data_IF_459627613116
#
_entry.id   IF_459627613116
#
_cell.length_a   1.000
_cell.length_b   1.000
_cell.length_c   1.000
_cell.angle_alpha   90.00
_cell.angle_beta   90.00
_cell.angle_gamma   90.00
#
_symmetry.space_group_name_H-M   'P 1'
#
loop_
_entity.id
_entity.type
_entity.pdbx_description
1 polymer ?
#
# COMPACT_ATOMS: atom_id res chain seq x y z
N UNK A 1 -15.47 -21.29 40.80
CA UNK A 1 -16.53 -20.25 40.90
C UNK A 1 -16.39 -19.37 41.49
N UNK A 2 -16.61 -18.13 41.29
CA UNK A 2 -17.76 -17.12 40.96
C UNK A 2 -18.33 -17.33 39.66
N UNK A 3 -19.86 -17.06 39.27
CA UNK A 3 -20.43 -16.90 38.55
C UNK A 3 -20.19 -15.43 37.77
N UNK A 4 -19.87 -15.70 36.53
CA UNK A 4 -20.75 -14.35 35.22
C UNK A 4 -21.71 -14.83 34.62
N UNK A 5 -22.35 -14.93 34.89
CA UNK A 5 -24.02 -14.71 34.53
C UNK A 5 -23.79 -13.39 34.03
N UNK A 6 -23.44 -12.78 32.77
CA UNK A 6 -24.25 -11.89 32.05
C UNK A 6 -24.82 -12.57 30.26
N UNK A 7 -25.31 -13.19 31.01
CA UNK A 7 -27.02 -12.98 29.56
C UNK A 7 -27.21 -12.06 29.20
N UNK A 8 -26.57 -11.07 28.08
CA UNK A 8 -27.21 -10.40 27.26
C UNK A 8 -27.23 -11.20 26.21
N UNK A 9 -28.58 -11.81 26.09
CA UNK A 9 -29.12 -12.32 24.77
C UNK A 9 -29.04 -10.95 23.91
N UNK A 10 -27.68 -11.17 23.18
CA UNK A 10 -27.60 -10.25 21.61
C UNK A 10 -28.08 -11.34 21.03
N UNK A 11 -29.57 -10.90 21.00
CA UNK A 11 -30.31 -11.04 20.15
C UNK A 11 -30.50 -10.98 18.54
N UNK A 12 -29.66 -9.88 18.25
CA UNK A 12 -29.81 -9.09 17.39
C UNK A 12 -28.21 -8.73 16.08
N UNK A 13 -26.86 -9.44 16.82
CA UNK A 13 -25.92 -10.22 16.41
C UNK A 13 -25.98 -10.65 14.90
N UNK A 14 -24.76 -10.60 13.97
CA UNK A 14 -24.58 -11.20 12.79
C UNK A 14 -23.14 -12.13 13.28
N UNK A 15 -23.05 -13.63 12.93
CA UNK A 15 -21.82 -14.47 12.92
C UNK A 15 -21.28 -13.92 11.93
N UNK A 16 -19.87 -13.40 11.93
CA UNK A 16 -18.92 -13.57 11.16
C UNK A 16 -17.62 -13.82 11.58
N UNK A 17 -16.57 -14.41 11.06
CA UNK A 17 -15.33 -14.80 11.23
C UNK A 17 -14.30 -13.56 10.88
N UNK A 18 -13.21 -13.65 11.83
CA UNK A 18 -11.93 -13.17 11.71
C UNK A 18 -11.33 -12.94 10.16
N UNK A 19 -10.97 -12.36 9.70
CA UNK A 19 -10.28 -12.40 8.30
C UNK A 19 -9.23 -12.69 8.45
N UNK A 20 -8.19 -12.96 9.80
CA UNK A 20 -6.76 -12.83 9.67
C UNK A 20 -6.93 -13.92 10.76
N UNK A 21 -7.73 -14.28 11.65
CA UNK A 21 -7.25 -15.30 13.18
C UNK A 21 -8.54 -16.26 13.08
N UNK A 22 -9.28 -16.58 11.71
CA UNK A 22 -10.48 -17.09 11.43
C UNK A 22 -11.38 -17.56 12.69
N UNK A 23 -11.11 -16.97 14.18
CA UNK A 23 -12.32 -17.18 15.30
C UNK A 23 -13.46 -16.14 14.58
N UNK A 24 -14.25 -17.65 14.81
CA UNK A 24 -16.12 -17.44 14.58
C UNK A 24 -16.17 -16.16 16.07
N UNK A 25 -17.27 -15.14 15.95
CA UNK A 25 -17.85 -14.64 16.95
C UNK A 25 -19.02 -13.85 16.15
N UNK A 26 -19.66 -13.23 17.43
CA UNK A 26 -21.04 -12.72 17.16
C UNK A 26 -20.68 -11.18 17.02
N UNK A 27 -20.74 -10.48 15.56
CA UNK A 27 -20.55 -8.85 15.73
C UNK A 27 -22.26 -8.19 15.92
N UNK A 28 -22.05 -7.66 17.17
CA UNK A 28 -23.48 -6.92 17.09
C UNK A 28 -23.96 -5.88 16.28
N UNK A 29 -24.92 -5.19 16.00
CA UNK A 29 -25.14 -3.80 14.98
C UNK A 29 -24.43 -3.11 15.36
N UNK A 30 -23.89 -2.63 14.13
CA UNK A 30 -23.08 -1.23 14.55
C UNK A 30 -23.71 0.18 14.65
N UNK A 31 -23.53 0.84 15.65
CA UNK A 31 -24.18 2.08 15.36
C UNK A 31 -23.58 2.95 15.23
N UNK A 32 -23.89 4.37 14.36
CA UNK A 32 -22.70 5.53 14.07
C UNK A 32 -21.85 5.77 15.00
N UNK A 33 -20.43 6.12 14.16
CA UNK A 33 -19.52 6.17 14.63
C UNK A 33 -18.26 4.72 15.23
N UNK A 34 -18.68 3.44 15.58
CA UNK A 34 -18.48 2.83 16.51
C UNK A 34 -17.58 1.57 15.60
N UNK A 35 -16.60 0.91 16.45
CA UNK A 35 -15.49 0.53 15.34
C UNK A 35 -15.73 -1.29 16.39
N UNK A 36 -15.79 -2.08 15.01
CA UNK A 36 -15.60 -3.31 15.62
C UNK A 36 -13.94 -3.92 15.41
N UNK A 37 -13.81 -4.42 16.64
CA UNK A 37 -12.29 -5.27 16.83
C UNK A 37 -12.62 -6.60 17.08
N UNK A 38 -11.43 -7.30 16.48
CA UNK A 38 -11.64 -8.72 16.86
C UNK A 38 -11.11 -9.18 18.19
N UNK A 39 -11.55 -10.04 19.34
CA UNK A 39 -11.38 -10.07 20.47
C UNK A 39 -10.38 -10.66 20.58
N UNK A 40 -9.77 -11.34 19.41
CA UNK A 40 -8.18 -12.49 19.93
C UNK A 40 -7.55 -11.56 19.23
N UNK A 41 -7.22 -11.27 17.51
CA UNK A 41 -6.11 -10.57 17.11
C UNK A 41 -6.26 -8.71 16.93
N UNK A 42 -7.11 -8.56 17.61
CA UNK A 42 -7.61 -6.89 17.80
C UNK A 42 -7.46 -6.62 16.14
N UNK A 43 -7.72 -7.38 15.23
CA UNK A 43 -8.04 -6.91 13.90
C UNK A 43 -9.37 -5.74 13.54
N UNK A 44 -9.45 -4.74 12.74
CA UNK A 44 -10.61 -4.17 12.40
C UNK A 44 -10.85 -4.54 11.78
N UNK A 45 -12.92 -4.80 11.98
CA UNK A 45 -13.36 -5.92 11.07
C UNK A 45 -14.46 -5.08 10.89
N UNK A 46 -14.98 -4.04 11.21
CA UNK A 46 -16.48 -3.31 10.53
C UNK A 46 -16.60 -1.75 10.94
N UNK A 47 -16.73 -0.91 10.57
CA UNK A 47 -16.72 0.62 10.83
C UNK A 47 -18.18 0.87 10.75
N UNK A 48 -18.56 1.18 11.83
CA UNK A 48 -20.24 1.50 11.55
C UNK A 48 -20.62 3.23 10.76
N UNK A 49 -19.33 4.08 10.43
CA UNK A 49 -19.54 5.66 9.65
C UNK A 49 -18.87 5.07 8.23
N UNK A 50 -19.73 5.27 7.13
CA UNK A 50 -19.75 5.91 6.08
C UNK A 50 -19.63 7.16 5.76
N UNK A 51 -19.20 7.81 4.58
CA UNK A 51 -20.10 8.99 3.80
C UNK A 51 -20.99 8.59 2.83
N UNK A 52 -21.83 9.46 2.81
CA UNK A 52 -23.12 9.56 1.92
C UNK A 52 -22.43 8.77 0.35
N UNK A 53 -23.00 8.36 -0.61
CA UNK A 53 -22.29 8.38 -1.90
C UNK A 53 -22.49 9.85 -2.59
N UNK A 54 -22.87 10.57 -2.17
CA UNK A 54 -22.86 12.28 -2.98
C UNK A 54 -21.84 12.86 -2.36
N UNK A 55 -21.37 12.54 -1.21
CA UNK A 55 -20.27 13.35 -0.83
C UNK A 55 -18.79 12.66 -1.07
N UNK A 56 -18.49 11.30 -1.76
CA UNK A 56 -18.05 10.67 -1.99
C UNK A 56 -17.92 11.27 -3.81
N UNK A 57 -18.86 11.71 -4.31
CA UNK A 57 -19.01 12.00 -5.76
C UNK A 57 -18.81 13.42 -6.15
N UNK A 58 -18.78 14.48 -5.33
CA UNK A 58 -18.64 15.78 -4.71
C UNK A 58 -16.96 15.66 -4.67
N UNK A 59 -16.35 15.38 -3.97
CA UNK A 59 -14.94 15.15 -3.93
C UNK A 59 -13.80 14.41 -5.26
N UNK A 60 -14.20 13.11 -5.25
CA UNK A 60 -13.86 12.44 -6.91
C UNK A 60 -14.19 13.87 -8.20
N UNK A 61 -14.88 14.42 -7.71
CA UNK A 61 -15.48 15.58 -9.02
C UNK A 61 -14.43 16.55 -9.09
N UNK A 62 -14.39 16.94 -8.08
CA UNK A 62 -13.00 17.77 -7.43
C UNK A 62 -11.68 17.25 -7.71
N UNK A 63 -11.35 16.02 -7.52
CA UNK A 63 -10.14 15.48 -7.56
C UNK A 63 -9.64 15.39 -8.59
N UNK A 64 -11.36 14.83 -9.89
CA UNK A 64 -10.99 14.80 -11.46
C UNK A 64 -10.15 16.30 -11.91
N UNK A 65 -11.03 17.28 -11.69
CA UNK A 65 -10.29 18.49 -11.92
C UNK A 65 -9.60 19.05 -11.50
N UNK A 66 -8.67 18.59 -10.25
CA UNK A 66 -7.34 18.86 -9.72
C UNK A 66 -6.50 18.53 -10.66
N UNK A 67 -6.72 17.23 -10.85
CA UNK A 67 -5.76 16.16 -10.99
C UNK A 67 -4.72 16.76 -12.81
N UNK A 68 -5.77 17.14 -13.50
CA UNK A 68 -5.07 17.75 -14.94
C UNK A 68 -3.35 19.28 -14.43
N UNK A 69 -3.96 19.95 -13.27
CA UNK A 69 -3.24 21.12 -12.95
C UNK A 69 -2.15 20.15 -12.11
N UNK A 70 -2.38 19.51 -11.94
CA UNK A 70 -1.61 19.11 -10.23
C UNK A 70 -0.51 18.12 -10.95
N UNK A 71 -1.01 17.82 -11.94
CA UNK A 71 0.07 16.84 -12.86
C UNK A 71 0.35 17.31 -13.91
N UNK A 72 0.39 18.28 -14.66
CA UNK A 72 1.05 19.17 -15.61
C UNK A 72 1.73 20.38 -15.37
N UNK A 73 1.24 20.52 -14.35
CA UNK A 73 1.50 22.23 -14.17
C UNK A 73 2.51 21.99 -13.56
N UNK A 74 4.37 22.75 -13.38
CA UNK A 74 5.24 22.95 -12.29
C UNK A 74 5.10 22.69 -11.31
N UNK A 75 6.00 21.91 -10.68
CA UNK A 75 6.09 21.62 -8.74
C UNK A 75 6.63 22.18 -8.20
N UNK A 76 8.34 21.97 -9.27
CA UNK A 76 9.41 22.24 -8.86
C UNK A 76 9.74 23.25 -10.02
N UNK A 77 10.39 24.80 -9.55
CA UNK A 77 11.39 25.43 -10.65
C UNK A 77 12.69 25.72 -9.96
N UNK A 78 13.35 25.22 -10.71
CA UNK A 78 15.19 25.34 -10.43
C UNK A 78 15.46 27.11 -10.86
N UNK A 79 16.24 27.70 -10.61
CA UNK A 79 17.12 28.71 -11.67
C UNK A 79 18.30 28.03 -11.79
N UNK A 80 19.15 27.79 -12.89
CA UNK A 80 20.06 27.05 -13.22
C UNK A 80 20.71 27.89 -14.11
N UNK A 81 21.80 28.30 -13.69
CA UNK A 81 22.15 29.44 -14.71
C UNK A 81 22.02 30.09 -15.33
N UNK A 82 20.91 31.06 -14.66
CA UNK A 82 20.04 32.26 -14.61
C UNK A 82 19.06 31.97 -15.62
N UNK A 83 18.69 30.79 -16.04
CA UNK A 83 16.99 30.49 -16.29
C UNK A 83 16.18 29.53 -15.11
N UNK A 84 15.21 29.87 -15.42
CA UNK A 84 14.13 28.79 -14.97
C UNK A 84 13.80 27.58 -15.64
N UNK A 85 13.69 26.70 -14.91
CA UNK A 85 13.69 25.17 -15.27
C UNK A 85 12.39 25.18 -14.53
N UNK A 86 11.34 24.22 -15.26
CA UNK A 86 9.75 24.11 -14.21
C UNK A 86 10.33 22.53 -14.30
N UNK A 87 10.04 21.70 -13.30
CA UNK A 87 9.74 20.36 -13.45
C UNK A 87 7.99 20.31 -13.24
N UNK A 88 7.88 19.26 -14.04
CA UNK A 88 6.20 19.31 -13.57
C UNK A 88 6.61 17.27 -13.65
N UNK A 89 5.04 16.67 -12.82
CA UNK A 89 4.93 15.22 -12.59
C UNK A 89 5.11 14.48 -13.90
N UNK A 90 4.32 15.06 -15.03
CA UNK A 90 4.71 14.37 -16.41
C UNK A 90 5.43 14.65 -16.82
N UNK A 91 6.30 16.07 -17.08
CA UNK A 91 7.55 15.76 -17.63
C UNK A 91 8.83 14.92 -17.14
N UNK A 92 8.55 14.48 -15.34
CA UNK A 92 9.45 13.40 -15.34
C UNK A 92 9.25 11.86 -15.43
N UNK A 93 8.08 11.57 -15.57
CA UNK A 93 8.10 10.30 -16.34
C UNK A 93 7.98 10.12 -17.48
N UNK A 94 7.73 11.57 -18.74
CA UNK A 94 8.27 11.18 -19.59
C UNK A 94 9.83 11.08 -19.89
N UNK A 95 10.73 11.89 -19.02
CA UNK A 95 11.72 12.14 -18.99
C UNK A 95 12.74 10.68 -18.74
N UNK A 96 12.57 10.20 -17.17
CA UNK A 96 12.53 8.35 -17.06
C UNK A 96 12.36 7.60 -18.11
N UNK A 97 11.47 7.72 -19.13
CA UNK A 97 10.66 6.67 -20.07
C UNK A 97 11.63 6.91 -21.06
N UNK A 98 12.29 7.58 -21.81
CA UNK A 98 13.03 8.20 -22.53
C UNK A 98 14.42 7.70 -22.39
N UNK A 99 15.06 8.45 -21.28
CA UNK A 99 16.58 8.20 -21.01
C UNK A 99 17.07 6.94 -20.17
N UNK A 100 15.67 6.67 -18.99
CA UNK A 100 16.13 5.71 -18.00
C UNK A 100 15.70 4.13 -18.39
N UNK A 101 15.13 3.64 -17.57
CA UNK A 101 14.30 2.33 -17.68
C UNK A 101 13.13 2.34 -17.57
N UNK A 102 12.26 2.12 -18.93
CA UNK A 102 10.31 2.36 -19.24
C UNK A 102 10.12 1.59 -18.31
N UNK A 103 10.70 0.14 -17.45
CA UNK A 103 10.05 -0.37 -16.73
C UNK A 103 9.81 0.28 -15.49
N UNK A 104 10.87 1.33 -15.26
CA UNK A 104 10.59 1.81 -13.47
C UNK A 104 9.72 3.62 -13.60
N UNK A 105 9.64 3.77 -15.07
CA UNK A 105 8.74 5.09 -15.55
C UNK A 105 7.67 4.31 -15.48
N UNK A 106 7.01 3.13 -15.94
CA UNK A 106 5.75 2.32 -15.99
C UNK A 106 5.51 2.45 -14.14
N UNK A 107 6.37 1.95 -12.97
CA UNK A 107 5.97 2.03 -12.31
C UNK A 107 5.37 3.47 -11.90
N UNK A 108 6.52 3.95 -11.67
CA UNK A 108 5.96 5.17 -10.92
C UNK A 108 5.33 6.52 -11.20
N UNK A 109 4.46 6.13 -12.96
CA UNK A 109 3.57 6.43 -13.70
C UNK A 109 2.51 5.88 -13.18
N UNK A 110 2.07 4.56 -12.99
CA UNK A 110 1.08 3.63 -12.46
C UNK A 110 0.75 4.09 -11.16
N UNK A 111 1.93 4.11 -9.88
CA UNK A 111 1.57 5.06 -8.23
C UNK A 111 1.10 6.19 -8.48
N UNK A 112 1.31 7.28 -9.24
CA UNK A 112 1.63 8.48 -9.30
C UNK A 112 -0.03 9.21 -9.80
N UNK A 113 0.03 8.57 -11.05
CA UNK A 113 -1.39 9.30 -12.14
C UNK A 113 -2.17 7.78 -12.44
N UNK A 114 -1.66 6.52 -12.45
CA UNK A 114 -2.66 5.79 -12.55
C UNK A 114 -3.47 5.25 -11.67
N UNK A 115 -2.96 5.00 -10.54
CA UNK A 115 -3.58 4.63 -9.55
C UNK A 115 -4.61 5.53 -8.92
N UNK A 116 -4.37 7.00 -8.44
CA UNK A 116 -5.71 7.67 -8.37
C UNK A 116 -6.54 8.26 -9.48
N UNK A 117 -6.05 8.02 -10.48
CA UNK A 117 -7.20 8.03 -12.05
C UNK A 117 -8.01 7.12 -11.50
N UNK A 118 -7.34 5.97 -11.69
CA UNK A 118 -8.30 4.73 -11.53
C UNK A 118 -9.31 4.29 -10.22
N UNK A 119 -8.59 4.92 -8.95
CA UNK A 119 -9.34 5.27 -8.19
C UNK A 119 -10.31 6.17 -8.18
N UNK A 120 -10.63 7.57 -8.54
CA UNK A 120 -11.49 8.58 -9.16
C UNK A 120 -12.57 7.94 -10.08
N UNK A 121 -12.06 6.99 -10.90
CA UNK A 121 -12.92 6.66 -11.83
C UNK A 121 -13.86 5.56 -11.24
N UNK A 122 -13.06 4.67 -10.50
CA UNK A 122 -13.71 3.80 -9.73
C UNK A 122 -14.94 4.44 -9.21
N UNK A 123 -14.87 5.20 -8.10
CA UNK A 123 -15.55 5.67 -6.83
C UNK A 123 -17.06 6.61 -8.12
N UNK A 124 -16.65 6.89 -8.89
CA UNK A 124 -17.28 7.74 -10.24
C UNK A 124 -18.21 6.70 -10.73
N UNK A 125 -17.69 5.36 -10.86
CA UNK A 125 -18.48 4.25 -11.44
C UNK A 125 -19.71 3.70 -10.55
N UNK A 126 -19.24 3.37 -9.41
CA UNK A 126 -20.24 2.93 -8.27
C UNK A 126 -21.26 4.40 -7.77
N UNK A 127 -20.59 4.96 -7.99
CA UNK A 127 -21.92 5.99 -7.71
C UNK A 127 -22.60 6.39 -8.85
N UNK A 128 -22.24 6.10 -10.46
CA UNK A 128 -23.27 6.30 -11.51
C UNK A 128 -23.57 4.96 -11.98
N UNK A 129 -23.28 4.20 -11.46
CA UNK A 129 -23.65 2.58 -11.55
C UNK A 129 -24.41 2.29 -10.96
N UNK A 130 -24.61 2.57 -9.56
CA UNK A 130 -25.49 2.44 -8.54
C UNK A 130 -26.99 2.91 -9.12
N UNK A 131 -27.23 4.21 -10.12
CA UNK A 131 -28.29 4.82 -10.44
C UNK A 131 -28.38 3.84 -11.48
N UNK A 132 -27.63 3.31 -12.56
CA UNK A 132 -28.09 2.79 -13.53
C UNK A 132 -28.08 1.53 -13.42
N UNK A 133 -28.36 0.76 -12.13
CA UNK A 133 -28.79 -0.65 -12.16
C UNK A 133 -27.11 -1.95 -12.67
N UNK A 134 -25.62 -0.67 -12.87
CA UNK A 134 -25.07 -1.38 -13.62
C UNK A 134 -24.16 -3.09 -12.31
N UNK A 135 -23.27 -3.32 -12.79
CA UNK A 135 -22.76 -4.69 -12.19
C UNK A 135 -21.36 -3.80 -11.03
N UNK A 136 -21.88 -3.95 -10.04
CA UNK A 136 -20.47 -3.14 -9.17
C UNK A 136 -19.58 -4.12 -8.31
N UNK A 137 -19.60 -5.36 -8.84
CA UNK A 137 -18.86 -5.95 -7.95
C UNK A 137 -17.26 -5.93 -8.51
N UNK A 138 -17.17 -6.31 -9.96
CA UNK A 138 -15.76 -6.05 -10.07
C UNK A 138 -14.90 -4.70 -9.82
N UNK A 139 -15.69 -3.65 -9.24
CA UNK A 139 -15.18 -2.69 -9.06
C UNK A 139 -14.74 -2.31 -7.44
N UNK A 140 -15.66 -2.98 -7.13
CA UNK A 140 -15.62 -3.07 -5.43
C UNK A 140 -14.35 -4.00 -5.07
N UNK A 141 -14.36 -5.04 -5.69
CA UNK A 141 -13.12 -5.95 -5.53
C UNK A 141 -11.77 -5.02 -6.41
N UNK A 142 -11.68 -4.55 -7.04
CA UNK A 142 -10.39 -4.03 -7.19
C UNK A 142 -9.96 -2.72 -6.48
N UNK A 143 -11.48 -1.95 -6.02
CA UNK A 143 -10.76 -0.83 -5.47
C UNK A 143 -10.39 -1.15 -3.24
N UNK A 144 -10.18 -2.59 -2.92
CA UNK A 144 -9.98 -3.02 -2.31
C UNK A 144 -8.74 -2.97 -2.20
N UNK A 145 -7.93 -3.56 -3.29
CA UNK A 145 -6.79 -3.68 -3.76
C UNK A 145 -6.02 -2.62 -4.09
N UNK A 146 -6.52 -0.98 -4.42
CA UNK A 146 -6.21 -0.15 -5.12
C UNK A 146 -5.85 1.32 -4.18
N UNK A 147 -6.56 0.80 -3.24
CA UNK A 147 -6.48 1.68 -1.81
C UNK A 147 -4.92 1.88 -1.38
N UNK A 148 -4.18 0.95 -1.40
CA UNK A 148 -2.59 0.45 -1.06
C UNK A 148 -1.95 1.34 -2.03
N UNK A 149 -1.79 1.38 -3.37
CA UNK A 149 -1.35 1.65 -4.98
C UNK A 149 -1.30 3.38 -4.77
N UNK A 150 -2.22 4.09 -4.31
CA UNK A 150 -2.56 5.22 -4.08
C UNK A 150 -1.36 5.78 -3.00
N UNK A 151 -0.20 6.62 -3.72
CA UNK A 151 1.00 6.75 -3.12
C UNK A 151 1.18 8.97 -3.54
N UNK A 152 -0.04 9.49 -3.59
CA UNK A 152 0.45 10.78 -3.65
C UNK A 152 0.97 11.37 -2.39
N UNK A 153 0.71 11.09 -1.19
CA UNK A 153 1.15 11.57 -0.11
C UNK A 153 2.89 11.10 -0.23
N UNK A 154 3.17 9.94 -0.35
CA UNK A 154 4.54 9.39 -0.14
C UNK A 154 5.66 10.00 -1.26
N UNK A 155 4.88 10.82 -2.55
CA UNK A 155 5.02 11.34 -3.63
C UNK A 155 5.68 12.60 -3.20
N UNK A 156 4.82 13.25 -2.34
CA UNK A 156 5.00 14.54 -1.12
C UNK A 156 6.08 14.88 -0.57
N UNK A 157 6.39 13.56 -0.08
CA UNK A 157 7.53 13.39 0.61
C UNK A 157 8.74 13.49 -0.19
N UNK A 158 8.76 12.78 -1.31
CA UNK A 158 9.86 12.44 -1.88
C UNK A 158 10.08 14.18 -2.81
N UNK A 159 9.25 14.87 -3.30
CA UNK A 159 9.64 16.20 -3.85
C UNK A 159 10.35 17.06 -1.90
N UNK A 160 9.82 16.67 -1.12
CA UNK A 160 11.11 17.34 -0.04
C UNK A 160 12.63 16.98 0.20
N UNK A 161 12.25 15.52 -0.27
CA UNK A 161 13.64 14.96 -0.04
C UNK A 161 13.95 15.22 -1.34
N UNK A 162 13.59 15.20 -2.79
CA UNK A 162 14.30 16.41 -3.63
C UNK A 162 14.85 17.56 -3.53
N UNK A 163 13.99 18.38 -3.19
CA UNK A 163 14.29 19.83 -2.99
C UNK A 163 15.37 20.02 -1.91
N UNK A 164 15.45 18.94 -0.88
CA UNK A 164 16.60 19.09 -0.22
C UNK A 164 18.00 18.74 -0.55
N UNK A 165 17.72 17.74 -1.33
CA UNK A 165 19.28 17.43 -2.37
C UNK A 165 19.40 18.37 -3.01
N UNK A 166 18.38 18.77 -4.02
CA UNK A 166 18.99 19.69 -4.86
C UNK A 166 19.33 21.00 -4.62
N UNK A 167 19.17 21.61 -3.58
CA UNK A 167 19.14 22.76 -3.24
C UNK A 167 20.97 23.07 -2.93
N UNK A 168 21.72 22.06 -2.99
CA UNK A 168 23.28 21.83 -2.98
C UNK A 168 23.43 22.95 -4.62
N UNK A 169 22.91 22.06 -5.53
CA UNK A 169 23.27 22.52 -6.90
C UNK A 169 22.45 23.66 -7.49
N UNK A 170 21.39 23.87 -6.73
CA UNK A 170 20.19 25.14 -7.69
C UNK A 170 19.33 25.90 -6.63
N UNK A 171 18.74 27.25 -6.83
CA UNK A 171 18.19 28.19 -6.00
C UNK A 171 16.59 27.50 -6.13
N UNK A 172 16.26 26.81 -5.64
CA UNK A 172 14.49 26.12 -5.45
C UNK A 172 13.53 27.21 -5.28
N UNK A 173 12.33 27.24 -6.21
CA UNK A 173 10.98 27.96 -5.88
C UNK A 173 10.29 26.32 -6.37
N UNK A 174 8.76 27.04 -5.68
CA UNK A 174 7.63 26.08 -5.29
C UNK A 174 6.59 26.82 -6.76
N UNK A 175 7.10 25.53 -7.54
CA UNK A 175 5.86 25.84 -8.45
C UNK A 175 4.56 25.78 -8.17
N UNK A 176 3.29 26.66 -9.25
CA UNK A 176 2.09 26.99 -9.16
C UNK A 176 1.21 25.74 -8.91
N UNK A 177 2.01 24.56 -9.41
CA UNK A 177 1.05 22.86 -9.20
C UNK A 177 1.38 22.46 -8.13
N UNK A 178 2.24 22.60 -7.45
CA UNK A 178 2.19 22.17 -5.84
C UNK A 178 1.30 22.79 -4.88
N UNK A 179 0.22 23.56 -5.36
CA UNK A 179 -0.56 23.76 -4.55
C UNK A 179 -1.91 23.17 -4.49
N UNK A 180 -2.23 22.72 -6.03
CA UNK A 180 -3.30 21.97 -6.92
C UNK A 180 -2.91 20.44 -6.64
N UNK A 181 -1.87 20.05 -6.69
CA UNK A 181 -1.18 18.85 -6.06
C UNK A 181 -1.28 18.80 -4.27
N UNK A 182 -1.15 19.81 -2.88
CA UNK A 182 -1.33 19.68 -2.00
C UNK A 182 -2.92 19.15 -1.79
N UNK A 183 -3.72 20.27 -2.47
CA UNK A 183 -5.08 19.86 -2.43
C UNK A 183 -5.60 18.59 -3.06
N UNK A 184 -5.17 17.62 -3.77
CA UNK A 184 -5.62 16.57 -4.42
C UNK A 184 -4.79 15.23 -3.50
N UNK A 185 -3.41 16.02 -3.14
CA UNK A 185 -3.57 14.66 -1.92
C UNK A 185 -4.04 15.09 -0.86
N UNK A 186 -4.61 15.98 0.13
CA UNK A 186 -5.69 16.13 0.90
C UNK A 186 -7.00 15.29 0.73
N UNK A 187 -7.79 15.82 -0.23
CA UNK A 187 -9.02 14.94 -0.77
C UNK A 187 -8.81 13.60 -1.25
N UNK A 188 -7.59 13.31 -1.80
CA UNK A 188 -7.56 11.84 -1.41
C UNK A 188 -7.20 11.13 -0.54
N UNK A 189 -6.35 11.48 0.66
CA UNK A 189 -6.54 11.07 1.81
C UNK A 189 -7.43 10.62 2.63
N UNK A 190 -8.44 12.15 2.53
CA UNK A 190 -9.92 12.25 3.00
C UNK A 190 -10.30 11.16 2.38
N UNK A 191 -10.61 10.68 1.31
CA UNK A 191 -11.34 9.43 0.63
C UNK A 191 -10.45 8.35 1.40
N UNK A 192 -9.38 8.26 1.25
CA UNK A 192 -8.76 6.59 1.86
C UNK A 192 -9.07 6.84 3.47
N UNK A 193 -9.51 7.83 4.34
CA UNK A 193 -9.51 7.93 5.82
C UNK A 193 -11.41 7.17 6.01
N UNK A 194 -12.19 7.85 5.03
CA UNK A 194 -13.25 7.52 5.07
C UNK A 194 -14.23 6.36 4.13
N UNK A 195 -13.55 5.77 3.22
CA UNK A 195 -13.78 4.88 2.61
C UNK A 195 -13.74 3.76 3.11
N UNK A 196 -15.23 3.65 3.27
CA UNK A 196 -14.97 1.82 3.83
C UNK A 196 -15.73 1.28 3.34
N UNK A 197 -15.29 0.03 2.19
CA UNK A 197 -14.97 -0.53 1.07
C UNK A 197 -16.11 -2.05 1.50
N UNK A 198 -16.11 -2.37 3.19
CA UNK A 198 -17.21 -3.33 3.60
C UNK A 198 -18.39 -2.88 3.46
N UNK A 199 -18.77 -1.78 3.76
CA UNK A 199 -19.91 -0.84 4.34
C UNK A 199 -20.14 -0.77 2.59
N UNK A 200 -19.68 -0.77 1.59
CA UNK A 200 -20.28 -0.16 0.19
C UNK A 200 -20.40 -1.42 -0.50
N UNK A 201 -19.79 -2.58 0.10
CA UNK A 201 -20.70 -3.86 0.00
C UNK A 201 -21.68 -4.37 0.26
N UNK A 202 -21.96 -3.96 1.69
CA UNK A 202 -23.28 -4.31 2.85
C UNK A 202 -24.40 -3.34 1.91
N UNK A 203 -23.83 -2.05 1.81
CA UNK A 203 -25.26 -1.72 0.47
C UNK A 203 -25.96 -1.76 -0.75
N UNK A 204 -24.41 -2.18 -1.14
CA UNK A 204 -25.11 -2.30 -2.72
C UNK A 204 -25.84 -4.19 -2.67
N UNK A 205 -24.83 -5.18 -2.29
CA UNK A 205 -25.09 -6.49 -2.08
C UNK A 205 -25.65 -7.31 -0.68
N UNK A 206 -26.47 -6.45 0.19
CA UNK A 206 -26.90 -7.03 1.72
C UNK A 206 -26.87 -8.61 1.28
N UNK A 207 -26.24 -9.52 2.11
CA UNK A 207 -26.79 -11.04 2.43
C UNK A 207 -27.30 -10.60 3.86
N UNK A 208 -27.93 -12.23 3.83
CA UNK A 208 -28.95 -11.85 5.29
C UNK A 208 -27.74 -12.41 6.68
N UNK A 209 -28.01 -12.19 7.60
CA UNK A 209 -26.86 -12.32 8.77
C UNK A 209 -27.53 -13.82 9.29
N UNK A 210 -26.74 -14.48 9.75
CA UNK A 210 -27.46 -15.78 9.82
C UNK A 210 -27.05 -15.59 11.53
N UNK A 211 -28.26 -15.62 11.94
CA UNK A 211 -29.03 -15.75 13.55
C UNK A 211 -28.78 -17.15 14.15
N UNK A 212 -28.40 -17.30 15.58
CA UNK A 212 -28.22 -18.45 16.22
C UNK A 212 -29.26 -19.20 15.89
N UNK A 213 -28.95 -20.29 15.48
CA UNK A 213 -30.00 -21.71 14.62
C UNK A 213 -29.22 -22.75 15.20
N UNK A 214 -27.91 -23.42 14.80
CA UNK A 214 -27.65 -24.55 15.41
C UNK A 214 -26.30 -24.37 15.31
N UNK A 215 -25.39 -24.33 16.09
CA UNK A 215 -23.82 -24.95 16.45
C UNK A 215 -23.12 -25.58 15.95
N UNK A 216 -23.66 -27.08 15.12
CA UNK A 216 -23.26 -27.39 14.18
C UNK A 216 -22.74 -26.74 12.78
N UNK A 217 -23.63 -26.07 12.53
CA UNK A 217 -23.63 -25.65 11.34
C UNK A 217 -22.60 -24.32 11.12
N UNK A 218 -22.89 -23.69 12.43
CA UNK A 218 -21.45 -22.51 12.46
C UNK A 218 -20.06 -23.03 12.19
N UNK A 219 -19.88 -24.51 12.53
CA UNK A 219 -18.18 -24.51 12.29
C UNK A 219 -18.22 -24.98 10.56
N UNK A 220 -18.69 -24.74 9.64
CA UNK A 220 -18.34 -25.18 8.33
C UNK A 220 -18.67 -23.59 7.49
N UNK A 221 -18.96 -22.22 8.48
CA UNK A 221 -18.93 -21.28 7.99
C UNK A 221 -17.50 -20.64 7.38
N UNK A 222 -17.36 -20.34 5.94
CA UNK A 222 -16.20 -20.06 5.28
C UNK A 222 -16.04 -18.05 5.45
N UNK A 223 -15.01 -17.63 5.65
CA UNK A 223 -15.31 -16.21 5.27
C UNK A 223 -14.27 -16.14 3.80
N UNK A 224 -14.83 -14.49 3.11
CA UNK A 224 -13.99 -14.72 1.44
C UNK A 224 -13.35 -13.51 2.10
N UNK A 225 -12.28 -14.01 1.06
CA UNK A 225 -10.83 -12.77 1.50
C UNK A 225 -11.12 -12.01 0.28
N UNK A 226 -11.67 -11.71 -0.41
CA UNK A 226 -12.32 -10.81 -1.01
C UNK A 226 -13.15 -9.95 -1.02
N UNK A 227 -13.73 -10.39 -0.45
CA UNK A 227 -15.31 -9.40 0.51
C UNK A 227 -15.73 -9.49 1.46
N UNK A 228 -14.81 -10.19 2.41
CA UNK A 228 -15.52 -10.04 3.33
C UNK A 228 -16.41 -10.70 4.46
N UNK A 229 -17.13 -11.44 3.00
CA UNK A 229 -18.35 -12.28 3.63
C UNK A 229 -17.86 -13.31 4.47
N UNK A 230 -18.77 -13.67 5.79
CA UNK A 230 -18.90 -14.50 6.06
C UNK A 230 -20.14 -15.43 5.74
N UNK A 231 -19.66 -16.37 5.13
CA UNK A 231 -20.85 -17.37 4.72
C UNK A 231 -20.81 -18.69 4.24
N UNK A 232 -22.12 -19.48 3.87
CA UNK A 232 -21.70 -21.18 2.94
C UNK A 232 -20.71 -20.70 1.71
N UNK A 233 -20.16 -21.62 0.94
CA UNK A 233 -20.20 -21.32 -0.41
C UNK A 233 -21.43 -22.26 -1.10
N UNK A 234 -21.58 -21.61 -2.15
CA UNK A 234 -22.84 -21.95 -3.10
C UNK A 234 -22.55 -23.43 -3.99
N UNK A 235 -23.21 -24.21 -4.58
CA UNK A 235 -22.89 -25.33 -5.28
C UNK A 235 -22.00 -25.83 -5.88
N UNK A 236 -21.56 -24.58 -6.96
CA UNK A 236 -19.80 -23.88 -7.81
C UNK A 236 -19.11 -24.02 -6.60
N UNK A 237 -18.82 -24.15 -5.44
CA UNK A 237 -18.00 -22.99 -4.33
C UNK A 237 -17.79 -22.28 -4.35
N UNK A 238 -18.70 -21.14 -5.00
CA UNK A 238 -18.30 -19.84 -4.97
C UNK A 238 -19.00 -18.91 -3.47
N UNK A 239 -18.31 -17.50 -3.49
CA UNK A 239 -19.14 -16.95 -2.41
C UNK A 239 -20.24 -16.51 -2.99
N UNK A 240 -21.57 -16.44 -2.29
CA UNK A 240 -22.56 -15.79 -3.13
C UNK A 240 -22.32 -14.42 -3.25
N UNK A 241 -22.37 -13.84 -2.29
CA UNK A 241 -21.72 -12.06 -2.74
C UNK A 241 -20.86 -11.61 -4.05
N UNK A 242 -19.47 -12.24 -4.12
CA UNK A 242 -18.91 -11.53 -5.21
C UNK A 242 -18.17 -12.96 -6.36
N UNK A 243 -19.03 -13.63 -6.01
CA UNK A 243 -18.81 -15.03 -7.30
C UNK A 243 -17.26 -15.64 -7.56
N UNK A 244 -16.40 -15.22 -6.23
CA UNK A 244 -15.26 -15.37 -6.70
C UNK A 244 -15.40 -16.90 -5.40
N UNK A 245 -13.96 -18.11 -6.11
CA UNK A 245 -13.90 -19.32 -5.20
C UNK A 245 -13.90 -18.97 -3.93
N UNK A 246 -14.44 -19.45 -2.88
CA UNK A 246 -14.44 -19.53 -1.48
C UNK A 246 -13.90 -20.53 -0.88
N UNK A 247 -12.71 -20.65 -0.52
CA UNK A 247 -11.84 -21.34 -0.22
C UNK A 247 -11.58 -21.29 1.70
N UNK A 248 -11.32 -22.59 1.98
CA UNK A 248 -11.12 -22.69 3.41
C UNK A 248 -9.35 -21.91 3.86
N UNK A 249 -8.60 -22.45 3.13
CA UNK A 249 -6.98 -21.97 3.15
C UNK A 249 -6.83 -21.41 1.72
N UNK A 250 -6.15 -20.59 1.44
CA UNK A 250 -5.11 -20.34 0.38
C UNK A 250 -3.95 -21.37 -0.09
N UNK A 251 -4.07 -22.45 -0.76
CA UNK A 251 -3.45 -23.07 -1.63
C UNK A 251 -2.00 -22.15 -2.41
N UNK A 252 -0.75 -23.12 -1.67
CA UNK A 252 0.51 -22.69 -2.44
C UNK A 252 0.89 -20.89 -1.99
N UNK A 253 0.49 -20.31 -0.71
CA UNK A 253 0.43 -19.02 -0.64
C UNK A 253 2.15 -18.77 0.04
N UNK A 254 2.12 -19.77 0.65
CA UNK A 254 3.31 -19.66 1.58
C UNK A 254 4.69 -19.78 0.38
N UNK A 255 4.33 -20.36 -0.54
CA UNK A 255 5.36 -21.27 -1.79
C UNK A 255 5.51 -20.06 -2.35
N UNK A 256 4.39 -18.79 -3.10
CA UNK A 256 4.28 -17.75 -3.36
C UNK A 256 4.87 -16.41 -2.40
N UNK A 257 5.04 -16.74 -1.40
CA UNK A 257 5.45 -15.58 -0.43
C UNK A 257 7.12 -16.09 -0.29
N UNK A 258 7.39 -17.54 -0.24
CA UNK A 258 8.75 -17.28 -0.14
C UNK A 258 9.74 -17.15 -1.75
N UNK A 259 9.02 -17.80 -3.25
CA UNK A 259 9.45 -17.54 -4.32
C UNK A 259 9.75 -15.44 -4.47
N UNK A 260 8.49 -14.52 -4.14
CA UNK A 260 8.67 -13.38 -3.90
C UNK A 260 9.83 -12.89 -2.76
N UNK A 261 10.11 -13.34 -1.60
CA UNK A 261 11.19 -13.56 -0.99
C UNK A 261 12.56 -13.28 -1.66
N UNK A 262 13.02 -14.85 -1.90
CA UNK A 262 14.28 -14.91 -2.46
C UNK A 262 14.35 -14.31 -3.56
N UNK A 263 13.62 -13.68 -4.48
CA UNK A 263 13.64 -12.94 -5.51
C UNK A 263 13.56 -11.85 -5.40
N UNK A 264 13.24 -10.94 -4.23
CA UNK A 264 13.44 -9.65 -3.70
C UNK A 264 14.86 -9.52 -3.49
N UNK A 265 15.21 -10.81 -2.49
CA UNK A 265 16.35 -10.77 -2.13
C UNK A 265 17.55 -10.68 -2.51
N UNK A 266 17.63 -11.60 -4.25
CA UNK A 266 18.65 -11.63 -4.86
C UNK A 266 18.95 -10.22 -5.79
N UNK A 267 17.46 -9.69 -5.76
CA UNK A 267 17.37 -8.09 -6.65
C UNK A 267 18.22 -7.04 -5.62
N UNK A 268 18.14 -7.26 -4.68
CA UNK A 268 18.64 -6.42 -3.59
C UNK A 268 19.59 -6.16 -3.97
N UNK A 269 20.88 -7.26 -4.04
CA UNK A 269 22.13 -7.66 -3.49
C UNK A 269 22.98 -6.21 -4.57
N UNK A 270 22.30 -6.66 -6.45
CA UNK A 270 22.59 -5.83 -7.38
C UNK A 270 22.61 -4.94 -7.49
N UNK A 271 21.24 -4.20 -6.41
CA UNK A 271 20.24 -2.85 -6.30
C UNK A 271 20.96 -1.52 -5.60
N UNK A 272 21.90 -2.79 -4.38
CA UNK A 272 22.96 -1.71 -3.70
C UNK A 272 24.30 -1.49 -3.84
N UNK A 273 24.77 -2.32 -5.17
CA UNK A 273 26.06 -2.74 -5.49
C UNK A 273 26.66 -1.55 -6.59
N UNK A 274 25.58 -1.56 -7.64
CA UNK A 274 25.38 -1.13 -9.01
C UNK A 274 24.80 0.79 -8.43
N UNK A 275 25.44 1.48 -9.60
CA UNK A 275 25.35 2.80 -9.48
C UNK A 275 23.53 3.13 -9.63
N UNK A 276 23.00 3.71 -8.57
CA UNK A 276 21.68 4.06 -9.26
C UNK A 276 21.60 5.25 -9.90
N UNK A 277 22.34 6.39 -9.69
CA UNK A 277 22.08 7.66 -10.80
C UNK A 277 23.58 7.87 -11.47
N UNK A 278 23.84 8.09 -12.42
CA UNK A 278 24.41 8.71 -13.46
C UNK A 278 24.70 9.60 -13.75
N UNK A 279 25.58 11.00 -13.10
CA UNK A 279 25.83 12.64 -13.27
C UNK A 279 26.74 12.48 -14.38
N UNK A 280 26.56 12.96 -15.69
CA UNK A 280 27.56 13.62 -16.29
C UNK A 280 28.31 15.23 -16.16
N UNK A 281 28.87 15.80 -15.48
CA UNK A 281 28.74 17.03 -15.60
C UNK A 281 30.51 17.00 -15.75
N UNK A 282 30.92 18.58 -16.30
CA UNK A 282 32.40 18.63 -17.13
C UNK A 282 32.99 17.96 -17.75
N UNK A 283 32.73 16.40 -18.41
CA UNK A 283 33.18 15.61 -19.48
C UNK A 283 33.44 14.29 -18.30
N UNK A 284 33.31 14.27 -16.56
CA UNK A 284 33.76 13.67 -15.90
C UNK A 284 32.23 12.87 -15.62
N UNK A 285 31.84 11.34 -15.29
CA UNK A 285 30.71 10.67 -15.19
C UNK A 285 30.98 10.10 -13.86
N UNK A 286 29.99 10.64 -13.11
CA UNK A 286 30.15 10.79 -11.20
C UNK A 286 28.82 9.50 -11.42
N UNK A 287 29.34 8.24 -10.38
CA UNK A 287 28.08 7.36 -10.22
C UNK A 287 27.83 7.61 -8.77
N UNK A 288 26.97 7.29 -8.64
CA UNK A 288 26.32 7.48 -6.91
C UNK A 288 25.20 6.27 -6.77
N UNK A 289 26.04 5.66 -6.08
CA UNK A 289 25.17 4.24 -5.52
C UNK A 289 24.35 4.94 -4.22
N UNK A 290 23.21 3.83 -3.67
CA UNK A 290 22.33 4.45 -2.69
C UNK A 290 23.12 4.72 -1.57
N UNK A 291 24.30 4.36 -1.35
CA UNK A 291 24.81 4.26 -0.33
C UNK A 291 26.48 5.39 -0.62
N UNK A 292 26.65 5.60 -1.56
CA UNK A 292 27.78 6.68 -1.68
C UNK A 292 26.97 8.03 -1.68
N UNK A 293 25.59 8.42 -2.18
CA UNK A 293 24.82 9.24 -2.07
C UNK A 293 24.52 9.54 -0.55
N UNK A 294 24.16 9.17 0.41
CA UNK A 294 24.35 9.54 1.72
C UNK A 294 25.45 9.97 2.24
N UNK A 295 26.95 9.71 1.87
CA UNK A 295 27.97 9.75 2.48
C UNK A 295 28.54 11.06 2.13
N UNK A 296 28.20 11.38 0.52
CA UNK A 296 28.12 12.77 0.01
C UNK A 296 27.54 13.94 1.38
N UNK A 297 26.35 13.32 1.14
CA UNK A 297 24.94 14.08 2.06
C UNK A 297 26.20 14.54 3.35
N UNK A 298 26.62 13.36 4.13
CA UNK A 298 26.97 13.41 4.95
C UNK A 298 28.13 14.70 5.28
N UNK A 299 29.35 14.05 4.50
CA UNK A 299 30.28 15.33 4.06
C UNK A 299 30.03 16.25 3.91
N UNK A 300 28.96 16.74 3.14
CA UNK A 300 28.31 18.36 3.03
C UNK A 300 27.86 19.01 4.35
N UNK A 301 28.01 18.14 5.10
CA UNK A 301 27.04 18.57 6.98
C UNK A 301 25.84 18.50 6.73
N UNK A 302 25.32 17.86 6.18
CA UNK A 302 23.86 17.71 6.45
C UNK A 302 23.10 16.59 7.10
N UNK A 303 23.99 16.37 8.25
CA UNK A 303 23.73 14.51 8.37
C UNK A 303 22.23 14.14 8.94
N UNK A 304 21.68 15.53 9.49
CA UNK A 304 20.06 15.01 9.92
C UNK A 304 19.40 14.64 8.27
N UNK A 305 19.66 15.42 7.28
CA UNK A 305 18.99 14.98 6.32
C UNK A 305 19.42 13.44 5.39
N UNK A 306 21.16 13.54 5.39
CA UNK A 306 21.69 12.05 5.17
C UNK A 306 21.37 10.86 5.73
N UNK A 307 20.85 11.01 7.32
CA UNK A 307 20.01 9.85 8.42
C UNK A 307 18.72 9.63 7.34
N UNK A 308 17.96 10.42 7.11
CA UNK A 308 16.31 10.44 6.47
C UNK A 308 16.30 9.59 5.51
N UNK A 309 17.20 10.10 4.23
CA UNK A 309 17.55 9.37 3.18
C UNK A 309 18.04 8.31 3.70
N UNK A 310 19.11 7.78 4.19
CA UNK A 310 19.92 6.41 4.66
C UNK A 310 18.66 5.54 5.34
N UNK A 311 17.68 6.31 6.00
CA UNK A 311 16.72 5.35 6.77
C UNK A 311 15.21 4.81 5.81
N UNK A 312 15.50 5.74 4.88
CA UNK A 312 14.33 5.56 3.71
C UNK A 312 14.64 4.70 3.16
N UNK A 313 16.07 4.85 2.75
CA UNK A 313 16.30 4.30 1.25
C UNK A 313 16.99 2.74 0.97
N UNK A 314 17.97 2.16 2.58
CA UNK A 314 18.62 1.00 2.78
C UNK A 314 18.07 0.34 3.90
N UNK A 315 17.45 1.14 5.19
CA UNK A 315 16.66 0.52 6.46
C UNK A 315 15.63 -0.02 6.36
N UNK A 316 14.53 0.75 5.75
CA UNK A 316 13.40 0.13 5.27
C UNK A 316 13.24 -1.00 4.26
N UNK A 317 14.02 -0.86 3.07
CA UNK A 317 13.42 -2.51 1.89
C UNK A 317 14.47 -3.40 3.04
N UNK A 318 15.58 -3.14 4.01
CA UNK A 318 16.14 -4.36 4.98
C UNK A 318 15.34 -5.11 5.67
N UNK A 319 14.23 -3.82 6.11
CA UNK A 319 13.58 -4.21 7.35
C UNK A 319 12.63 -5.19 6.96
N UNK A 320 11.94 -4.69 5.51
CA UNK A 320 10.79 -5.77 5.32
C UNK A 320 11.58 -6.82 4.77
N UNK A 321 12.41 -7.04 4.72
CA UNK A 321 13.21 -8.72 3.91
C UNK A 321 13.58 -9.19 5.38
N UNK A 322 13.83 -8.67 6.53
CA UNK A 322 14.14 -9.09 7.66
C UNK A 322 13.17 -10.11 8.31
N UNK A 323 12.08 -8.92 8.57
CA UNK A 323 10.42 -9.02 8.83
C UNK A 323 9.75 -10.29 8.34
N UNK A 324 9.78 -10.19 6.85
CA UNK A 324 9.36 -11.70 6.10
C UNK A 324 10.11 -12.92 6.67
N UNK A 325 11.58 -12.82 6.45
CA UNK A 325 12.17 -13.90 6.55
C UNK A 325 11.83 -14.60 8.14
N UNK A 326 11.79 -13.57 8.82
CA UNK A 326 11.35 -14.06 10.13
C UNK A 326 9.89 -14.95 10.36
N UNK A 327 9.10 -13.93 9.33
CA UNK A 327 7.38 -14.41 9.97
C UNK A 327 7.76 -15.86 8.97
N UNK A 328 8.16 -16.29 7.74
CA UNK A 328 8.44 -17.66 6.73
C UNK A 328 8.71 -18.38 7.80
N UNK A 329 10.24 -18.26 8.27
CA UNK A 329 11.40 -19.15 8.80
C UNK A 329 10.52 -19.58 10.26
N UNK A 330 9.71 -18.72 11.09
CA UNK A 330 8.97 -19.01 12.01
C UNK A 330 8.05 -19.62 11.57
N UNK A 331 6.73 -19.71 10.68
CA UNK A 331 5.98 -20.49 10.10
C UNK A 331 6.24 -21.80 9.20
N UNK A 332 7.35 -22.07 9.02
CA UNK A 332 7.88 -23.18 8.24
C UNK A 332 9.06 -24.05 9.76
N UNK A 333 9.61 -23.18 10.39
CA UNK A 333 10.57 -24.52 11.39
C UNK A 333 9.14 -24.56 12.67
N UNK A 334 8.18 -24.16 12.45
CA UNK A 334 7.28 -24.23 13.65
C UNK A 334 7.69 -23.75 15.22
N UNK A 335 8.36 -22.78 14.91
CA UNK A 335 8.88 -22.50 16.33
C UNK A 335 8.06 -22.00 17.41
N UNK A 336 8.50 -22.23 18.44
CA UNK A 336 7.38 -21.30 19.69
C UNK A 336 7.59 -19.94 19.66
N UNK A 337 7.84 -19.07 19.04
CA UNK A 337 8.07 -18.12 19.51
C UNK A 337 6.55 -17.23 19.62
N UNK A 338 6.70 -16.30 20.84
CA UNK A 338 5.10 -15.61 20.79
C UNK A 338 4.26 -14.97 20.00
N UNK A 339 3.06 -15.07 19.96
CA UNK A 339 2.24 -15.24 18.89
C UNK A 339 2.14 -13.21 18.65
N UNK A 340 2.22 -12.86 19.94
CA UNK A 340 1.65 -11.47 20.10
C UNK A 340 3.14 -10.58 19.19
N UNK A 341 4.46 -11.50 19.27
CA UNK A 341 4.92 -10.97 18.21
C UNK A 341 5.19 -10.77 17.22
N UNK A 342 4.82 -12.08 16.33
CA UNK A 342 4.51 -12.32 15.52
C UNK A 342 3.39 -11.43 14.49
N UNK A 343 1.70 -11.49 15.42
CA UNK A 343 1.48 -10.16 14.78
C UNK A 343 1.61 -8.75 14.80
N UNK A 344 2.73 -8.16 15.77
CA UNK A 344 2.81 -7.14 15.55
C UNK A 344 4.10 -6.84 14.38
N UNK A 345 4.97 -7.83 14.12
CA UNK A 345 5.85 -7.82 12.98
C UNK A 345 5.08 -7.61 11.91
N UNK A 346 3.90 -9.08 11.42
CA UNK A 346 2.68 -8.08 10.59
C UNK A 346 1.83 -6.61 10.47
N UNK A 347 2.11 -6.00 11.79
CA UNK A 347 1.23 -4.57 11.42
C UNK A 347 2.46 -3.66 11.03
N UNK A 348 3.64 -4.02 11.39
CA UNK A 348 4.73 -3.62 10.89
C UNK A 348 4.86 -3.16 9.18
N UNK A 349 5.19 -4.44 8.90
CA UNK A 349 5.35 -4.63 8.16
C UNK A 349 4.31 -4.14 6.66
N UNK A 350 3.17 -4.25 6.94
CA UNK A 350 2.23 -3.74 6.15
C UNK A 350 2.12 -2.17 6.31
N UNK A 351 2.74 -1.58 7.57
CA UNK A 351 2.35 -0.38 7.53
C UNK A 351 3.88 0.33 6.54
N UNK A 352 5.44 -0.22 7.05
CA UNK A 352 6.27 -0.08 5.90
C UNK A 352 5.99 -0.80 4.60
N UNK A 353 5.22 -1.44 4.46
CA UNK A 353 4.45 -1.46 2.63
C UNK A 353 5.06 -0.91 2.00
N UNK A 354 4.37 0.47 1.95
CA UNK A 354 3.89 1.38 1.05
C UNK A 354 5.55 2.31 1.43
N UNK A 355 5.98 2.71 1.93
CA UNK A 355 7.22 3.57 2.37
C UNK A 355 8.43 3.53 1.60
N UNK A 356 8.85 1.91 0.99
CA UNK A 356 9.42 1.31 -0.04
C UNK A 356 9.24 2.21 -1.22
N UNK A 357 8.64 2.77 -1.74
CA UNK A 357 8.21 3.38 -3.25
C UNK A 357 8.69 5.16 -3.01
N UNK A 358 9.42 5.74 -1.78
CA UNK A 358 9.97 6.73 -1.67
C UNK A 358 10.82 6.83 -2.70
N UNK A 359 11.75 5.96 -2.70
CA UNK A 359 13.40 6.23 -3.60
C UNK A 359 13.30 6.49 -5.05
N UNK A 360 12.44 5.23 -5.89
CA UNK A 360 12.25 5.77 -6.61
C UNK A 360 11.27 6.81 -7.52
N UNK A 361 10.08 7.49 -5.97
CA UNK A 361 9.68 8.80 -6.31
C UNK A 361 11.42 10.02 -6.63
N UNK A 362 11.94 9.91 -5.19
CA UNK A 362 12.86 10.87 -5.15
C UNK A 362 13.86 10.65 -6.68
N UNK A 363 14.25 9.77 -7.35
CA UNK A 363 15.08 9.55 -8.14
C UNK A 363 14.55 10.24 -9.71
N UNK A 364 13.36 9.28 -10.10
CA UNK A 364 11.98 10.12 -10.79
C UNK A 364 11.83 11.53 -10.63
N UNK A 365 11.78 12.52 -9.68
CA UNK A 365 12.17 13.72 -9.59
C UNK A 365 13.65 14.01 -9.88
N UNK A 366 14.25 13.48 -9.43
CA UNK A 366 15.80 14.31 -9.52
C UNK A 366 16.19 14.64 -11.21
N UNK A 367 15.28 13.03 -12.01
CA UNK A 367 15.79 12.92 -13.11
C UNK A 367 14.86 13.92 -13.97
N UNK A 368 13.58 14.71 -13.63
CA UNK A 368 13.15 15.58 -14.34
C UNK A 368 13.48 17.13 -14.03
N UNK A 369 14.61 17.07 -12.64
CA UNK A 369 14.82 18.53 -12.12
C UNK A 369 16.15 18.76 -12.87
N UNK A 370 16.97 17.87 -12.68
CA UNK A 370 18.78 17.98 -13.07
C UNK A 370 18.85 17.66 -14.75
N UNK A 371 18.02 16.80 -15.49
CA UNK A 371 18.28 16.09 -16.17
C UNK A 371 18.75 17.59 -17.60
N UNK A 372 19.41 17.40 -18.42
CA UNK A 372 19.42 18.31 -19.75
C UNK A 372 20.54 18.21 -20.39
N UNK A 373 20.18 17.44 -22.11
CA UNK A 373 20.38 17.49 -23.30
C UNK A 373 22.05 18.32 -23.41
N UNK A 374 22.62 19.31 -22.28
CA UNK A 374 23.39 20.42 -22.81
C UNK A 374 24.23 20.67 -21.87
N UNK A 375 24.21 19.92 -20.50
CA UNK A 375 24.73 20.92 -19.37
C UNK A 375 25.25 19.80 -18.57
N UNK A 376 24.06 19.17 -17.94
CA UNK A 376 24.13 18.19 -16.73
C UNK A 376 23.19 17.01 -17.39
N UNK A 377 23.45 16.09 -17.42
CA UNK A 377 22.93 14.59 -18.14
C UNK A 377 22.67 13.52 -16.81
N UNK A 378 21.69 13.43 -16.64
CA UNK A 378 21.28 12.77 -15.36
C UNK A 378 20.93 12.08 -15.88
N UNK A 379 21.22 10.13 -15.41
CA UNK A 379 20.42 9.58 -15.96
C UNK A 379 20.09 7.88 -14.99
N UNK A 380 19.30 7.63 -15.45
CA UNK A 380 19.18 6.16 -14.25
C UNK A 380 20.17 5.10 -14.28
N UNK A 381 21.04 4.64 -13.08
CA UNK A 381 21.65 3.71 -13.69
C UNK A 381 20.69 2.35 -13.19
N UNK A 382 21.45 1.22 -13.34
CA UNK A 382 21.02 -0.04 -13.69
C UNK A 382 20.69 -0.54 -12.19
N UNK A 383 21.04 0.07 -11.44
CA UNK A 383 20.30 0.05 -9.39
C UNK A 383 18.85 0.14 -9.66
N UNK A 384 17.93 1.13 -10.41
CA UNK A 384 17.43 1.02 -10.27
C UNK A 384 15.98 0.22 -10.44
N UNK A 385 15.91 -0.50 -11.44
CA UNK A 385 15.62 -1.52 -11.98
C UNK A 385 15.38 -2.38 -11.00
N UNK A 386 16.51 -3.31 -10.72
CA UNK A 386 16.71 -4.26 -9.29
C UNK A 386 16.07 -3.68 -8.52
N UNK A 387 16.17 -2.71 -7.99
CA UNK A 387 15.55 -1.90 -7.26
C UNK A 387 14.18 -1.82 -6.65
N UNK A 388 13.75 -1.51 -7.93
CA UNK A 388 11.86 -1.00 -8.05
C UNK A 388 11.42 -3.18 -8.26
N UNK A 389 12.12 -3.93 -8.82
CA UNK A 389 11.40 -5.03 -8.85
C UNK A 389 11.29 -5.61 -7.43
N UNK A 390 12.68 -5.36 -7.16
CA UNK A 390 12.60 -5.94 -5.61
C UNK A 390 11.24 -5.46 -4.39
N UNK A 391 11.08 -3.81 -4.84
CA UNK A 391 9.76 -3.34 -4.03
C UNK A 391 9.05 -3.95 -4.28
N UNK A 392 8.45 -4.30 -5.37
CA UNK A 392 6.92 -4.84 -6.25
C UNK A 392 6.97 -6.65 -5.39
N UNK A 393 7.96 -7.05 -5.52
CA UNK A 393 7.90 -8.16 -4.86
C UNK A 393 7.78 -8.38 -3.70
N UNK A 394 8.18 -7.80 -3.21
CA UNK A 394 8.03 -7.44 -1.39
C UNK A 394 6.73 -6.88 -0.95
N UNK A 395 6.20 -5.87 -1.63
CA UNK A 395 4.55 -5.79 -1.80
C UNK A 395 3.85 -7.06 -1.90
N UNK A 396 4.32 -7.19 -3.11
CA UNK A 396 3.21 -8.95 -3.13
C UNK A 396 3.70 -9.89 -2.41
N UNK A 397 4.87 -9.94 -1.87
CA UNK A 397 4.88 -11.12 -1.10
C UNK A 397 4.14 -11.04 0.19
N UNK A 398 3.87 -9.71 0.91
CA UNK A 398 3.41 -9.10 1.97
C UNK A 398 1.54 -9.36 1.71
N UNK A 399 1.24 -9.01 0.26
CA UNK A 399 -0.23 -9.22 0.06
C UNK A 399 -0.70 -10.85 0.35
N UNK A 400 0.43 -11.71 -0.33
CA UNK A 400 0.39 -13.33 -0.57
C UNK A 400 0.06 -13.85 1.01
N UNK A 401 0.63 -13.23 1.72
CA UNK A 401 1.16 -13.99 3.19
C UNK A 401 -0.18 -14.23 3.69
N UNK A 402 -0.84 -15.41 3.81
CA UNK A 402 -1.75 -15.30 4.93
C UNK A 402 -1.41 -15.54 6.11
N UNK A 403 -2.31 -14.45 7.10
CA UNK A 403 -1.85 -14.46 8.38
C UNK A 403 -2.49 -15.28 9.28
N UNK A 404 -3.73 -15.99 8.77
CA UNK A 404 -3.80 -17.28 9.45
C UNK A 404 -3.05 -18.48 9.73
N UNK A 405 -1.82 -18.94 8.85
CA UNK A 405 -0.81 -19.46 8.81
C UNK A 405 -0.01 -19.81 10.53
N UNK A 406 0.02 -17.82 10.64
CA UNK A 406 0.25 -18.17 12.34
C UNK A 406 -0.49 -18.33 13.48
N UNK A 407 -1.33 -18.62 13.26
CA UNK A 407 -2.50 -19.26 14.52
C UNK A 407 -2.77 -20.60 14.23
N UNK A 408 -2.42 -21.40 13.08
CA UNK A 408 -2.67 -22.42 13.14
C UNK A 408 -1.75 -22.91 13.51
N UNK A 409 -0.49 -22.75 13.15
CA UNK A 409 0.79 -23.25 13.65
C UNK A 409 0.96 -23.60 15.37
N UNK A 410 0.66 -21.75 15.65
CA UNK A 410 0.86 -21.79 17.53
C UNK A 410 -0.59 -22.65 17.90
N UNK A 411 -1.61 -22.90 17.34
CA UNK A 411 -2.40 -23.81 17.99
C UNK A 411 -2.14 -25.22 18.09
N UNK A 412 -1.40 -25.64 16.98
CA UNK A 412 -0.91 -27.25 17.05
C UNK A 412 0.65 -27.30 17.85
N UNK A 413 0.69 -26.12 18.29
CA UNK A 413 2.30 -26.16 19.37
C UNK A 413 2.11 -25.30 20.63
N UNK A 414 0.87 -25.51 21.21
CA UNK A 414 0.55 -24.79 22.34
C UNK A 414 -0.98 -25.30 22.85
N UNK A 415 -0.57 -26.70 23.17
CA UNK A 415 -1.51 -27.76 24.27
C UNK A 415 -2.11 -27.00 25.54
N UNK A 416 -1.79 -25.88 26.08
CA UNK A 416 -1.86 -25.24 27.26
C UNK A 416 -2.16 -23.69 27.30
N UNK A 417 -3.33 -23.44 26.94
CA UNK A 417 -3.82 -21.91 26.63
C UNK A 417 -3.77 -20.87 27.84
N UNK A 418 -2.39 -20.55 27.90
CA UNK A 418 -1.93 -19.77 28.75
C UNK A 418 -1.14 -18.97 28.10
N UNK A 419 -1.77 -17.72 27.26
CA UNK A 419 -1.00 -16.45 27.15
C UNK A 419 -1.84 -15.01 26.92
#
# INVERSE_FOLDING_TARGET
>A
MPSLHHDHVLSNGCIQRCIQCDLLFNLPVLHKKKRAYCPRCRAKIAMGQDWSLNRLMVIVIAMLVLMPFAFCSPLISIRLLGTWIDASLFSGIWQISRQGDPFTASMVAFCTIGAPLILSFSLLYLTLGSRMGLNLRPVLLMLEQLKEWVMLDIYLIGIIVTCIKVNEYAEISAGVGLIAYLFLTLLTLLILIHLNVEQLWQRFYPQPSFSLGCYEMMQKLLVCHHCHYSGYPNQRQCCTRCHLHLQRRCHHCLQKTWAALIAAMLLLLPANLLPMSVVYANGMRIEDTLFSGVVSLASAGHFSIAAIVFIASVLVPLSKIIILLTLLLSIHLKTQHSLRTRIRLLRIITWIGRWSMLDLFVIALMMSLINRDQIIVFTMGPAAFYFGAAVILTILAVEWLDSRLIWDEHATGNTDYTD
#
